data_IF_342049453299
#
_entry.id   IF_342049453299
#
_cell.length_a   1.000
_cell.length_b   1.000
_cell.length_c   1.000
_cell.angle_alpha   90.00
_cell.angle_beta   90.00
_cell.angle_gamma   90.00
#
_symmetry.space_group_name_H-M   'P 1'
#
loop_
_entity.id
_entity.type
_entity.pdbx_description
1 polymer ?
#
# COMPACT_ATOMS: atom_id res chain seq x y z
N UNK A 1 -22.64 39.70 26.23
CA UNK A 1 -20.98 40.24 25.52
C UNK A 1 -20.11 39.87 26.46
N UNK A 2 -19.19 38.81 26.11
CA UNK A 2 -18.85 37.97 25.19
C UNK A 2 -18.47 36.81 25.63
N UNK A 3 -18.90 35.54 25.37
CA UNK A 3 -18.52 33.92 25.63
C UNK A 3 -17.13 34.11 25.33
N UNK A 4 -15.86 34.02 26.15
CA UNK A 4 -14.85 33.64 25.19
C UNK A 4 -14.64 32.28 24.53
N UNK A 5 -14.33 32.26 23.03
CA UNK A 5 -14.38 31.35 22.02
C UNK A 5 -13.05 30.30 21.85
N UNK A 6 -12.53 30.15 22.97
CA UNK A 6 -11.25 29.97 23.15
C UNK A 6 -11.46 28.07 23.39
N UNK A 7 -12.48 27.54 23.52
CA UNK A 7 -12.81 25.94 23.89
C UNK A 7 -12.36 25.44 22.49
N UNK A 8 -12.24 25.53 21.56
CA UNK A 8 -11.87 25.25 20.20
C UNK A 8 -10.86 24.57 19.68
N UNK A 9 -9.90 25.34 20.41
CA UNK A 9 -8.15 25.39 20.26
C UNK A 9 -7.98 24.03 20.80
N UNK A 10 -8.29 23.01 21.09
CA UNK A 10 -8.00 21.60 21.64
C UNK A 10 -6.19 21.95 22.17
N UNK A 11 -6.05 21.52 23.12
CA UNK A 11 -4.70 22.16 24.33
C UNK A 11 -4.03 20.96 24.06
N UNK A 12 -3.23 21.17 22.73
CA UNK A 12 -1.87 20.48 22.51
C UNK A 12 -1.13 20.10 23.55
N UNK A 13 -1.03 21.01 24.14
CA UNK A 13 0.25 20.99 25.40
C UNK A 13 -0.19 20.32 26.41
N UNK A 14 -1.45 20.02 26.75
CA UNK A 14 -2.11 19.09 27.75
C UNK A 14 -2.01 17.24 27.13
N UNK A 15 -2.07 17.98 25.93
CA UNK A 15 -2.13 16.31 25.77
C UNK A 15 -1.03 15.52 25.54
N UNK A 16 -0.03 16.37 25.37
CA UNK A 16 1.90 15.90 25.50
C UNK A 16 1.87 15.88 26.56
N UNK A 17 1.15 16.15 28.05
CA UNK A 17 1.81 15.54 29.49
C UNK A 17 0.60 14.29 30.01
N UNK A 18 -0.33 13.75 29.15
CA UNK A 18 -0.89 12.66 29.27
C UNK A 18 0.19 11.42 28.60
N UNK A 19 0.76 10.86 29.15
CA UNK A 19 1.73 9.62 28.91
C UNK A 19 0.33 8.09 28.19
N UNK A 20 -0.35 8.44 28.79
CA UNK A 20 -1.65 7.15 28.17
C UNK A 20 -2.24 7.86 26.57
N UNK A 21 -2.08 9.61 26.26
CA UNK A 21 -2.75 9.49 25.15
C UNK A 21 -1.66 9.54 24.29
N UNK A 22 -0.19 9.82 24.48
CA UNK A 22 0.91 9.40 23.48
C UNK A 22 1.12 7.94 23.66
N UNK A 23 0.66 7.49 24.26
CA UNK A 23 0.69 6.03 24.16
C UNK A 23 -0.18 5.20 23.22
N UNK A 24 -1.20 5.47 23.34
CA UNK A 24 -2.42 5.04 22.56
C UNK A 24 -2.37 6.06 21.11
N UNK A 25 -1.85 7.19 20.58
CA UNK A 25 -1.66 7.39 19.78
C UNK A 25 -0.48 7.10 19.20
N UNK A 26 0.73 6.73 20.02
CA UNK A 26 1.49 5.86 19.15
C UNK A 26 1.03 4.40 18.64
N UNK A 27 0.38 3.86 19.20
CA UNK A 27 -0.15 2.52 18.68
C UNK A 27 -1.44 2.39 18.06
N UNK A 28 -2.09 3.29 17.68
CA UNK A 28 -3.41 4.09 17.51
C UNK A 28 -3.88 2.80 16.01
N UNK A 29 -2.81 2.44 15.30
CA UNK A 29 -2.98 1.49 14.14
C UNK A 29 -3.38 -0.14 14.50
N UNK A 30 -2.57 -0.52 15.89
CA UNK A 30 -2.40 -1.95 16.29
C UNK A 30 -4.41 -1.66 17.07
N UNK A 31 -4.82 -0.89 17.88
CA UNK A 31 -5.95 -0.55 18.56
C UNK A 31 -6.70 -0.47 17.24
N UNK A 32 -6.34 -0.28 16.29
CA UNK A 32 -7.50 -0.05 15.47
C UNK A 32 -7.69 -1.34 14.79
N UNK A 33 -6.37 -2.31 14.75
CA UNK A 33 -6.72 -3.51 13.85
C UNK A 33 -7.34 -4.40 15.03
N UNK A 34 -6.79 -4.37 16.37
CA UNK A 34 -7.88 -5.43 17.15
C UNK A 34 -9.20 -5.07 17.56
N UNK A 35 -9.55 -3.60 17.06
CA UNK A 35 -10.96 -2.95 17.47
C UNK A 35 -11.49 -3.94 15.50
N UNK A 36 -10.96 -3.48 14.77
CA UNK A 36 -11.28 -4.38 13.46
C UNK A 36 -11.69 -5.88 12.96
N UNK A 37 -10.93 -6.64 14.22
CA UNK A 37 -10.68 -8.01 14.34
C UNK A 37 -11.99 -8.54 14.65
N UNK A 38 -12.06 -7.61 16.18
CA UNK A 38 -13.39 -7.81 17.03
C UNK A 38 -14.78 -7.76 16.41
N UNK A 39 -14.93 -6.89 15.38
CA UNK A 39 -15.68 -6.63 15.03
C UNK A 39 -16.24 -7.51 13.84
N UNK A 40 -15.37 -7.51 12.96
CA UNK A 40 -15.78 -8.46 11.87
C UNK A 40 -15.38 -10.11 12.48
N UNK A 41 -14.89 -10.28 13.42
CA UNK A 41 -15.26 -11.97 14.22
C UNK A 41 -16.70 -12.11 14.28
N UNK A 42 -17.65 -10.78 14.91
CA UNK A 42 -19.08 -10.98 15.30
C UNK A 42 -19.95 -10.93 13.87
N UNK A 43 -19.67 -9.61 13.43
CA UNK A 43 -20.21 -9.07 12.27
C UNK A 43 -19.84 -9.96 10.12
N UNK A 44 -18.84 -10.42 10.51
CA UNK A 44 -17.98 -11.38 9.34
C UNK A 44 -19.06 -12.69 9.29
N UNK A 45 -19.57 -12.83 8.22
CA UNK A 45 -19.82 -14.74 7.77
C UNK A 45 -18.38 -14.37 6.76
N UNK A 46 -17.89 -16.16 8.03
CA UNK A 46 -17.17 -17.27 7.31
C UNK A 46 -15.61 -15.75 7.68
N UNK A 47 -15.51 -14.99 8.47
CA UNK A 47 -14.35 -13.98 9.07
C UNK A 47 -12.91 -14.84 8.94
N UNK A 48 -13.01 -16.10 9.65
CA UNK A 48 -12.10 -16.68 10.13
C UNK A 48 -11.53 -17.87 9.10
N UNK A 49 -12.01 -17.96 7.74
CA UNK A 49 -12.49 -19.03 7.17
C UNK A 49 -10.60 -18.90 6.49
N UNK A 50 -10.35 -20.03 5.99
CA UNK A 50 -9.22 -19.80 5.31
C UNK A 50 -9.36 -19.61 3.66
N UNK A 51 -10.65 -19.21 3.19
CA UNK A 51 -10.76 -18.54 2.00
C UNK A 51 -10.60 -16.79 2.31
N UNK A 52 -11.06 -16.63 3.12
CA UNK A 52 -11.02 -14.73 3.68
C UNK A 52 -9.63 -14.85 4.03
N UNK A 53 -8.78 -15.37 4.84
CA UNK A 53 -7.27 -15.57 5.12
C UNK A 53 -6.81 -15.46 3.70
N UNK A 54 -6.38 -16.24 2.41
CA UNK A 54 -5.61 -16.39 1.14
C UNK A 54 -6.32 -15.22 0.81
N UNK A 55 -7.69 -14.69 0.79
CA UNK A 55 -7.86 -13.61 0.18
C UNK A 55 -6.86 -12.17 0.57
N UNK A 56 -6.95 -12.05 1.99
CA UNK A 56 -6.59 -11.07 2.59
C UNK A 56 -4.54 -11.02 1.81
N UNK A 57 -4.14 -12.27 2.28
CA UNK A 57 -2.65 -12.54 2.04
C UNK A 57 -2.56 -12.04 0.71
N UNK A 58 -3.26 -12.50 -0.37
CA UNK A 58 -3.30 -12.54 -1.97
C UNK A 58 -3.28 -11.06 -2.33
N UNK A 59 -4.47 -10.07 -1.23
CA UNK A 59 -5.02 -8.80 -1.37
C UNK A 59 -3.29 -7.96 -1.31
N UNK A 60 -2.81 -8.19 0.06
CA UNK A 60 -1.83 -7.73 0.33
C UNK A 60 -0.44 -8.02 -0.14
N UNK A 61 -0.40 -8.96 -0.91
CA UNK A 61 1.19 -9.88 -1.51
C UNK A 61 1.60 -8.55 -2.31
N UNK A 62 0.82 -7.78 -3.41
CA UNK A 62 1.57 -7.12 -4.14
C UNK A 62 2.39 -6.17 -3.56
N UNK A 63 1.55 -5.15 -2.36
CA UNK A 63 2.18 -4.06 -1.51
C UNK A 63 3.48 -4.56 -0.89
N UNK A 64 3.41 -5.84 0.01
CA UNK A 64 4.62 -6.27 0.63
C UNK A 64 5.96 -7.36 -0.67
N UNK A 65 5.63 -6.91 -1.91
CA UNK A 65 6.88 -6.98 -2.68
C UNK A 65 7.39 -6.04 -2.76
N UNK A 66 6.28 -5.05 -3.46
CA UNK A 66 6.39 -3.49 -3.58
C UNK A 66 7.61 -2.68 -2.33
N UNK A 67 6.87 -2.88 -1.13
CA UNK A 67 7.50 -2.22 -0.01
C UNK A 67 9.36 -2.83 0.49
N UNK A 68 9.46 -4.27 0.01
CA UNK A 68 10.48 -4.67 -0.08
C UNK A 68 11.67 -4.64 -0.92
N UNK A 69 10.87 -3.92 -2.14
CA UNK A 69 11.60 -2.91 -3.30
C UNK A 69 12.00 -2.34 -2.63
N UNK A 70 11.51 -0.96 -2.38
CA UNK A 70 11.25 0.56 -1.71
C UNK A 70 12.19 0.31 -0.40
N UNK A 71 12.82 -0.86 -0.18
CA UNK A 71 13.36 -0.91 1.44
C UNK A 71 14.79 -0.91 1.14
N UNK A 72 15.42 -1.03 -0.17
CA UNK A 72 16.68 -0.93 -0.91
C UNK A 72 17.11 0.26 -1.31
N UNK A 73 15.73 1.06 -1.71
CA UNK A 73 16.35 2.49 -2.30
C UNK A 73 16.33 3.25 -1.41
N UNK A 74 15.21 3.08 -0.14
CA UNK A 74 15.40 4.07 0.93
C UNK A 74 16.83 3.80 1.63
N UNK A 75 17.16 2.56 1.64
CA UNK A 75 18.99 2.23 2.03
C UNK A 75 20.06 3.00 1.08
N UNK A 76 19.77 2.81 0.24
CA UNK A 76 20.15 3.60 -0.57
C UNK A 76 20.41 5.41 -1.08
N UNK A 77 19.65 5.59 0.03
CA UNK A 77 19.71 7.03 -0.08
C UNK A 77 18.39 7.87 -0.65
N UNK A 78 17.21 7.19 -1.43
CA UNK A 78 16.57 7.34 -2.03
C UNK A 78 15.39 7.53 -1.65
N UNK A 79 14.19 7.70 -2.82
CA UNK A 79 13.00 8.43 -2.26
C UNK A 79 12.60 7.97 -3.40
N UNK A 80 12.07 6.77 -4.02
CA UNK A 80 11.57 6.64 -5.68
C UNK A 80 9.66 6.55 -5.10
N UNK A 81 9.20 7.70 -5.15
CA UNK A 81 7.75 8.49 -5.44
C UNK A 81 7.03 7.98 -6.86
N UNK A 82 7.69 7.03 -7.99
CA UNK A 82 7.47 7.17 -9.10
C UNK A 82 6.97 5.39 -9.13
N UNK A 83 7.41 4.73 -7.89
CA UNK A 83 7.30 3.21 -7.60
C UNK A 83 5.19 3.05 -8.31
N UNK A 84 4.56 3.79 -7.08
CA UNK A 84 2.84 4.07 -7.41
C UNK A 84 2.63 4.33 -8.83
N UNK A 85 3.35 5.14 -9.67
CA UNK A 85 2.57 5.22 -10.26
C UNK A 85 3.01 4.66 -11.77
N UNK A 86 3.97 3.28 -11.63
CA UNK A 86 4.48 2.05 -12.14
C UNK A 86 3.21 1.70 -11.94
N UNK A 87 3.45 0.91 -10.70
CA UNK A 87 2.47 -0.29 -10.27
C UNK A 87 0.93 0.04 -10.97
N UNK A 88 0.57 1.21 -10.60
CA UNK A 88 -0.47 1.61 -11.78
C UNK A 88 -0.76 1.60 -12.73
N UNK A 89 0.37 1.75 -13.41
CA UNK A 89 0.36 1.69 -15.19
C UNK A 89 0.07 0.14 -15.37
N UNK A 90 1.19 -0.51 -14.80
CA UNK A 90 1.57 -2.08 -15.22
C UNK A 90 0.25 -2.50 -14.87
N UNK A 91 -0.51 -2.32 -13.94
CA UNK A 91 -1.88 -2.93 -13.45
C UNK A 91 -2.84 -2.48 -14.32
N UNK A 92 -2.86 -1.53 -15.00
CA UNK A 92 -4.31 -1.20 -15.78
C UNK A 92 -3.55 -1.65 -17.20
N UNK A 93 -2.42 -1.44 -18.01
CA UNK A 93 -1.95 -2.16 -18.81
C UNK A 93 -2.44 -3.68 -19.13
N UNK A 94 -1.92 -4.11 -18.44
CA UNK A 94 -1.91 -6.04 -18.23
C UNK A 94 -3.48 -6.50 -18.48
N UNK A 95 -4.41 -5.39 -17.40
CA UNK A 95 -5.32 -5.87 -17.04
C UNK A 95 -6.39 -5.95 -18.19
N UNK A 96 -6.29 -4.90 -19.16
CA UNK A 96 -6.80 -4.36 -20.40
C UNK A 96 -6.60 -5.74 -21.55
N UNK A 97 -5.20 -5.95 -21.75
CA UNK A 97 -4.71 -6.95 -22.52
C UNK A 97 -4.95 -8.76 -21.74
N UNK A 98 -5.35 -8.78 -20.71
CA UNK A 98 -6.26 -9.58 -19.89
C UNK A 98 -7.43 -10.07 -20.66
N UNK A 99 -8.12 -8.69 -20.32
CA UNK A 99 -9.42 -8.83 -20.82
C UNK A 99 -10.01 -8.83 -21.97
N UNK A 100 -9.04 -7.89 -23.00
CA UNK A 100 -9.43 -8.19 -24.28
C UNK A 100 -9.03 -9.50 -25.30
N UNK A 101 -7.91 -10.27 -24.44
CA UNK A 101 -7.55 -11.84 -25.21
C UNK A 101 -8.88 -12.61 -24.00
N UNK A 102 -9.49 -12.70 -23.33
CA UNK A 102 -10.02 -13.65 -22.75
C UNK A 102 -11.46 -13.44 -23.49
N UNK A 103 -12.10 -11.99 -23.88
CA UNK A 103 -13.15 -11.51 -24.36
C UNK A 103 -13.11 -11.87 -26.22
N UNK A 104 -11.51 -11.75 -26.74
CA UNK A 104 -11.28 -12.71 -28.03
C UNK A 104 -11.19 -14.14 -27.91
N UNK A 105 -12.23 -15.00 -27.36
CA UNK A 105 -11.77 -16.29 -26.54
C UNK A 105 -10.87 -17.27 -26.79
N UNK A 106 -9.48 -16.47 -26.34
CA UNK A 106 -8.27 -17.19 -25.56
C UNK A 106 -8.45 -17.60 -24.63
N UNK A 107 -8.00 -18.97 -24.28
CA UNK A 107 -7.54 -19.18 -22.89
C UNK A 107 -7.07 -18.80 -21.74
N UNK A 108 -8.26 -18.82 -20.52
CA UNK A 108 -7.75 -17.80 -19.53
C UNK A 108 -6.33 -17.69 -18.84
N UNK A 109 -5.53 -19.24 -19.14
CA UNK A 109 -3.99 -19.50 -18.90
C UNK A 109 -3.21 -18.18 -20.26
N UNK A 110 -4.12 -18.16 -21.12
CA UNK A 110 -2.92 -17.91 -22.04
C UNK A 110 -3.09 -15.94 -21.93
N UNK A 111 -4.27 -15.63 -21.45
CA UNK A 111 -4.43 -13.85 -21.26
C UNK A 111 -3.53 -13.78 -19.90
N UNK A 112 -3.38 -14.82 -19.28
CA UNK A 112 -2.55 -14.21 -17.91
C UNK A 112 -1.21 -14.10 -17.63
N UNK A 113 -0.61 -15.66 -18.47
CA UNK A 113 0.47 -15.14 -19.07
C UNK A 113 0.69 -14.46 -20.07
N UNK A 114 0.55 -13.79 -21.12
CA UNK A 114 0.63 -12.48 -21.87
C UNK A 114 0.35 -11.43 -21.21
N UNK A 115 -0.74 -11.03 -20.23
CA UNK A 115 -0.83 -10.13 -19.53
C UNK A 115 0.45 -10.17 -18.29
N UNK A 116 1.11 -10.84 -17.83
CA UNK A 116 2.10 -10.53 -16.42
C UNK A 116 3.49 -10.23 -18.05
N UNK A 117 3.51 -11.16 -18.46
CA UNK A 117 4.59 -10.47 -19.47
C UNK A 117 4.67 -9.36 -20.21
N UNK A 118 3.90 -8.73 -20.48
CA UNK A 118 3.70 -7.58 -20.77
C UNK A 118 3.85 -6.40 -19.79
N UNK A 119 2.97 -6.82 -18.45
CA UNK A 119 3.12 -6.04 -17.15
C UNK A 119 4.55 -5.83 -16.63
N UNK A 120 5.42 -7.25 -16.57
CA UNK A 120 6.71 -7.33 -16.82
C UNK A 120 7.77 -6.01 -17.40
N UNK A 121 7.70 -6.18 -18.74
CA UNK A 121 8.61 -5.64 -19.52
C UNK A 121 8.33 -4.27 -19.55
N UNK A 122 6.63 -4.02 -19.32
CA UNK A 122 6.50 -2.00 -18.48
C UNK A 122 6.93 -1.82 -17.71
N UNK A 123 7.47 -2.72 -16.21
CA UNK A 123 7.27 -2.37 -15.15
C UNK A 123 9.41 -2.30 -14.84
N UNK A 124 9.72 -3.13 -15.90
CA UNK A 124 11.54 -2.55 -15.83
C UNK A 124 11.71 -1.14 -16.95
N UNK A 125 10.77 -0.56 -17.51
CA UNK A 125 11.73 0.36 -18.43
C UNK A 125 11.55 1.34 -17.31
N UNK A 126 10.86 1.64 -16.46
CA UNK A 126 11.39 2.81 -15.39
C UNK A 126 12.62 2.69 -14.61
N UNK A 127 12.74 0.85 -14.27
CA UNK A 127 13.94 0.57 -13.63
C UNK A 127 15.33 0.95 -14.54
N UNK A 128 15.12 0.82 -15.58
CA UNK A 128 16.39 1.07 -16.37
C UNK A 128 16.64 2.75 -16.82
N UNK A 129 15.80 3.19 -16.81
CA UNK A 129 15.96 4.81 -16.96
C UNK A 129 16.50 5.92 -16.20
N UNK A 130 16.11 5.11 -14.52
CA UNK A 130 16.59 5.88 -13.45
C UNK A 130 18.53 5.19 -13.26
N UNK A 131 18.86 6.54 -13.44
CA UNK A 131 20.42 6.76 -13.02
C UNK A 131 20.17 7.06 -11.07
N UNK A 132 20.27 6.34 -10.57
CA UNK A 132 20.46 7.03 -9.19
C UNK A 132 21.47 7.85 -8.95
N UNK A 133 21.26 9.05 -8.70
CA UNK A 133 22.73 10.17 -7.77
C UNK A 133 22.66 9.79 -7.06
N UNK A 134 23.93 9.34 -6.47
CA UNK A 134 24.11 9.86 -5.23
C UNK A 134 24.14 10.85 -4.26
N UNK A 135 23.28 10.76 -3.26
CA UNK A 135 22.94 12.04 -2.20
C UNK A 135 23.93 12.85 -1.67
N UNK A 136 25.19 12.34 -1.77
CA UNK A 136 26.89 12.41 -1.32
C UNK A 136 27.02 13.34 -2.30
N UNK A 137 27.34 14.42 -2.16
CA UNK A 137 28.03 15.80 -3.35
C UNK A 137 29.43 15.91 -2.25
N UNK A 138 30.06 14.74 -2.17
CA UNK A 138 31.63 15.63 -2.42
C UNK A 138 32.11 15.77 -3.48
N UNK A 139 33.01 16.43 -3.83
CA UNK A 139 33.23 17.00 -5.35
C UNK A 139 34.06 15.79 -5.90
#
# INVERSE_FOLDING_TARGET
MAKSNNDFFIDFEKLSRNRTILLVGRNWALIFLIFMLILFSFLGKNFFSLKNFNNIVLGVSSLLLLASGETFVIISGGIDLSIGFVMGFVCISSSIIMRDLNAAGYSPIISMMTGSLIGLLLGLIPGFIKKEKPFLGEK
#
